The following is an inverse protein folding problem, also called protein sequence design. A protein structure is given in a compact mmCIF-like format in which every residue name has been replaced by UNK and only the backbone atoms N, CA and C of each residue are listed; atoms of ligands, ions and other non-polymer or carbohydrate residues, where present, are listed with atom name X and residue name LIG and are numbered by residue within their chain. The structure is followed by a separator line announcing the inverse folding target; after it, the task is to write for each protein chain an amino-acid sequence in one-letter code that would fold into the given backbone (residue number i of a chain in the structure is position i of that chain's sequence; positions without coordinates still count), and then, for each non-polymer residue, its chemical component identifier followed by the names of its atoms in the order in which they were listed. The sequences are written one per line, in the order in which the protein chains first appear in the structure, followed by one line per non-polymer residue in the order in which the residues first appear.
data_IF_239997831323
#
_entry.id   IF_239997831323
#
_cell.length_a   1.000
_cell.length_b   1.000
_cell.length_c   1.000
_cell.angle_alpha   90.00
_cell.angle_beta   90.00
_cell.angle_gamma   90.00
#
_symmetry.space_group_name_H-M   'P 1'
#
loop_
_entity.id
_entity.type
_entity.pdbx_description
1 polymer ?
#
# COMPACT_ATOMS: atom_id res chain seq x y z
N UNK A 1 8.70 -3.27 5.55
CA UNK A 1 7.83 -2.78 5.63
C UNK A 1 7.76 -1.77 5.08
N UNK A 2 8.89 -0.54 5.17
CA UNK A 2 8.68 0.56 4.03
C UNK A 2 8.20 0.84 3.01
N UNK A 3 8.94 -0.84 2.22
CA UNK A 3 8.98 -0.43 0.57
C UNK A 3 7.45 -1.20 0.07
N UNK A 4 6.60 -1.57 1.09
CA UNK A 4 5.54 -1.79 0.98
C UNK A 4 4.10 -0.89 1.25
N UNK A 5 4.65 -0.09 1.92
CA UNK A 5 3.77 1.46 2.26
C UNK A 5 4.02 2.42 1.19
N UNK A 6 5.66 2.15 0.48
CA UNK A 6 5.78 3.16 -0.57
C UNK A 6 4.77 2.99 -2.10
N UNK A 7 4.76 1.44 -2.30
CA UNK A 7 4.04 1.17 -3.38
C UNK A 7 2.75 1.32 -3.08
N UNK A 8 2.06 1.33 -2.07
CA UNK A 8 0.91 1.79 -1.56
C UNK A 8 0.49 3.29 -1.80
N UNK A 9 1.32 4.02 -1.44
CA UNK A 9 1.06 5.19 -1.32
C UNK A 9 1.69 6.32 -3.23
N UNK A 10 2.44 5.71 -3.85
CA UNK A 10 2.38 5.65 -5.44
C UNK A 10 1.22 5.09 -6.08
N UNK A 11 0.77 3.70 -5.64
CA UNK A 11 -0.91 3.63 -6.09
C UNK A 11 -1.74 4.58 -5.79
N UNK A 12 -1.51 5.49 -4.12
CA UNK A 12 -2.35 6.21 -3.77
C UNK A 12 -2.63 7.66 -5.08
N UNK A 13 -1.52 7.83 -5.18
CA UNK A 13 -0.72 9.45 -6.05
C UNK A 13 -1.32 8.51 -7.46
N UNK A 14 -1.44 7.66 -7.81
CA UNK A 14 -1.90 7.58 -9.29
C UNK A 14 -3.34 7.42 -9.62
N UNK A 15 -4.00 6.64 -8.90
CA UNK A 15 -4.95 7.02 -8.55
C UNK A 15 -5.70 8.13 -8.81
N UNK A 16 -5.49 8.80 -7.69
CA UNK A 16 -5.54 9.74 -8.09
C UNK A 16 -5.70 11.05 -9.11
N UNK A 17 -4.31 10.48 -9.69
CA UNK A 17 -4.00 11.09 -10.72
C UNK A 17 -4.94 10.70 -12.18
N UNK A 18 -5.39 9.68 -12.09
CA UNK A 18 -6.08 9.03 -13.41
C UNK A 18 -8.04 9.22 -12.36
N UNK A 19 -8.07 9.42 -11.50
CA UNK A 19 -9.48 9.76 -11.00
C UNK A 19 -9.82 11.17 -10.40
N UNK A 20 -9.42 12.37 -11.03
CA UNK A 20 -8.97 13.51 -11.11
C UNK A 20 -10.28 14.11 -12.50
N UNK A 21 -10.86 15.27 -11.81
CA UNK A 21 -11.94 15.38 -12.51
C UNK A 21 -11.44 16.84 -13.74
N UNK A 22 -12.42 17.08 -14.66
CA UNK A 22 -12.15 18.43 -15.60
C UNK A 22 -11.49 19.29 -15.32
N UNK A 23 -11.24 19.84 -14.11
CA UNK A 23 -10.00 20.72 -13.91
C UNK A 23 -8.91 20.23 -14.30
N UNK A 24 -8.48 19.20 -14.29
CA UNK A 24 -6.97 18.82 -14.52
C UNK A 24 -7.03 18.75 -16.16
N UNK A 25 -8.26 18.35 -16.83
CA UNK A 25 -7.81 18.64 -18.48
C UNK A 25 -7.34 19.79 -19.06
N UNK A 26 -8.20 21.07 -18.07
CA UNK A 26 -7.90 22.19 -18.40
C UNK A 26 -6.81 22.55 -18.34
N UNK A 27 -6.11 22.00 -16.81
CA UNK A 27 -4.89 22.36 -16.45
C UNK A 27 -3.58 21.72 -17.51
N UNK A 28 -3.75 20.36 -18.25
CA UNK A 28 -2.94 19.31 -19.46
C UNK A 28 -2.66 20.27 -20.18
N UNK A 29 -4.34 20.97 -20.77
CA UNK A 29 -3.76 21.72 -22.32
C UNK A 29 -3.41 22.91 -21.96
N UNK A 30 -2.89 23.41 -20.85
CA UNK A 30 -2.66 24.88 -20.37
C UNK A 30 -1.11 24.71 -20.23
N UNK A 31 -0.69 23.84 -19.52
CA UNK A 31 0.73 23.71 -18.83
C UNK A 31 1.52 22.49 -19.50
N UNK A 32 1.15 21.79 -20.38
CA UNK A 32 1.35 20.63 -21.27
C UNK A 32 2.53 19.72 -20.39
N UNK A 33 1.45 19.50 -19.65
CA UNK A 33 1.32 18.18 -18.66
C UNK A 33 0.74 16.86 -19.43
N UNK A 34 1.98 15.90 -19.75
CA UNK A 34 1.31 14.69 -20.07
C UNK A 34 0.79 13.59 -18.57
N UNK A 35 -0.29 13.74 -18.14
CA UNK A 35 -0.78 12.63 -17.01
C UNK A 35 -0.59 11.10 -17.74
N UNK A 36 -0.82 10.86 -18.91
CA UNK A 36 -0.50 9.70 -19.44
C UNK A 36 0.96 9.53 -19.01
N UNK A 37 1.87 10.76 -19.37
CA UNK A 37 3.96 10.10 -18.94
C UNK A 37 3.99 10.14 -17.43
N UNK A 38 3.18 10.34 -16.83
CA UNK A 38 3.19 10.43 -15.01
C UNK A 38 2.80 9.15 -15.04
N UNK A 39 1.41 8.74 -15.32
CA UNK A 39 1.05 7.19 -14.85
C UNK A 39 2.00 6.52 -15.12
N UNK A 40 2.45 6.57 -16.57
CA UNK A 40 3.32 5.40 -16.93
C UNK A 40 4.89 5.14 -15.77
N UNK A 41 5.30 5.94 -15.50
CA UNK A 41 6.16 6.66 -15.36
C UNK A 41 6.22 6.07 -13.47
N UNK A 42 4.88 6.22 -12.68
CA UNK A 42 4.37 5.57 -11.85
C UNK A 42 4.46 4.10 -11.91
N UNK A 43 3.41 3.52 -12.91
CA UNK A 43 4.01 2.11 -13.16
C UNK A 43 5.24 1.47 -13.50
N UNK A 44 5.93 2.37 -13.76
CA UNK A 44 6.81 1.28 -13.72
C UNK A 44 7.83 1.49 -12.66
N UNK A 45 8.05 2.70 -12.13
CA UNK A 45 8.43 2.41 -10.70
C UNK A 45 8.00 1.27 -9.71
N UNK A 46 6.48 1.37 -9.70
CA UNK A 46 5.75 0.85 -9.09
C UNK A 46 6.32 -1.05 -9.20
N UNK A 47 6.45 -1.47 -10.63
CA UNK A 47 6.31 -2.72 -10.79
C UNK A 47 7.90 -2.73 -10.90
N UNK A 48 9.30 -2.01 -10.52
CA UNK A 48 10.40 -1.83 -9.97
C UNK A 48 10.75 -2.14 -8.41
N UNK A 49 9.89 -1.64 -7.60
CA UNK A 49 9.53 -1.98 -6.02
C UNK A 49 9.21 -3.48 -6.10
N UNK A 50 7.69 -3.47 -6.66
CA UNK A 50 6.83 -5.03 -6.40
C UNK A 50 7.84 -6.12 -7.12
N UNK A 51 9.19 -6.14 -7.52
CA UNK A 51 9.73 -6.66 -8.35
C UNK A 51 11.41 -6.80 -7.50
N UNK A 52 11.66 -5.24 -6.44
CA UNK A 52 12.70 -6.07 -5.13
C UNK A 52 12.08 -7.02 -4.21
N UNK A 53 10.35 -7.29 -4.18
CA UNK A 53 10.15 -7.81 -2.88
C UNK A 53 10.76 -9.18 -2.97
N UNK A 54 11.07 -9.86 -1.74
CA UNK A 54 11.36 -11.24 -1.67
C UNK A 54 10.31 -11.78 -1.84
N UNK A 55 10.61 -13.19 -2.46
CA UNK A 55 9.29 -14.10 -2.41
C UNK A 55 8.33 -14.49 -1.45
N UNK A 56 8.44 -14.40 -0.24
CA UNK A 56 7.53 -14.69 0.42
C UNK A 56 6.52 -14.16 0.71
N UNK A 57 7.48 -12.39 0.35
CA UNK A 57 6.25 -10.89 0.53
C UNK A 57 5.96 -10.70 -0.60
N UNK A 58 6.37 -11.17 -1.67
CA UNK A 58 5.59 -11.15 -2.88
C UNK A 58 4.67 -12.00 -2.88
N UNK A 59 4.87 -13.01 -2.80
CA UNK A 59 3.09 -14.51 -3.03
C UNK A 59 2.21 -13.85 -2.54
N UNK A 60 2.80 -13.20 -0.71
CA UNK A 60 1.44 -12.75 0.24
C UNK A 60 0.70 -11.32 -0.48
N UNK A 61 1.71 -10.39 -1.16
CA UNK A 61 1.63 -9.21 -1.56
C UNK A 61 0.76 -9.33 -2.73
N UNK A 62 0.83 -10.16 -3.64
CA UNK A 62 -0.09 -10.60 -4.58
C UNK A 62 -1.01 -10.62 -4.49
N UNK A 63 -1.65 -11.80 -3.66
CA UNK A 63 -2.71 -12.48 -3.15
C UNK A 63 -3.66 -11.19 -2.31
N UNK A 64 -3.15 -10.29 -1.58
CA UNK A 64 -3.76 -9.72 -0.50
C UNK A 64 -4.00 -8.23 -1.49
N UNK A 65 -2.99 -7.86 -2.42
CA UNK A 65 -3.86 -6.63 -3.53
C UNK A 65 -4.75 -7.21 -4.55
N UNK A 66 -4.83 -8.50 -4.91
CA UNK A 66 -6.04 -8.47 -5.41
C UNK A 66 -7.30 -8.66 -5.02
N UNK A 67 -7.15 -8.22 -3.44
CA UNK A 67 -8.57 -8.48 -2.82
C UNK A 67 -8.82 -7.19 -2.16
N UNK A 68 -7.52 -6.31 -2.11
CA UNK A 68 -7.83 -5.28 -1.03
C UNK A 68 -7.03 -3.96 -2.02
N UNK A 69 -7.48 -2.63 -1.83
CA UNK A 69 -7.34 -1.75 -2.39
C UNK A 69 -5.69 -0.97 -1.13
N UNK A 70 -6.01 -1.03 -0.24
CA UNK A 70 -4.86 -1.21 1.09
C UNK A 70 -4.26 -2.51 1.14
N UNK A 71 -2.90 -2.87 1.02
CA UNK A 71 -2.34 -4.15 1.11
C UNK A 71 -1.34 -3.81 2.60
N UNK A 72 -1.66 -2.79 3.45
CA UNK A 72 -0.66 -2.59 4.78
C UNK A 72 -1.71 -1.46 5.52
N UNK A 73 -2.15 -2.10 6.97
CA UNK A 73 -3.01 -1.45 7.54
C UNK A 73 -2.29 -1.22 9.18
N UNK A 74 -2.72 -0.19 9.72
CA UNK A 74 -1.87 -0.49 11.32
C UNK A 74 -3.05 -1.11 11.83
N UNK A 75 -2.42 -1.69 13.22
CA UNK A 75 -2.90 -1.77 14.48
C UNK A 75 -3.09 -1.34 15.09
N UNK A 76 -4.43 -0.54 16.12
CA UNK A 76 -4.64 0.15 16.52
C UNK A 76 -5.46 -0.46 18.28
N UNK A 77 -4.94 -0.16 19.06
CA UNK A 77 -5.53 -1.00 20.36
C UNK A 77 -5.36 -2.79 20.07
N UNK A 78 -4.75 -2.91 19.54
CA UNK A 78 -4.96 -4.62 19.30
C UNK A 78 -5.71 -5.20 18.17
N UNK A 79 -5.96 -4.11 17.57
CA UNK A 79 -7.14 -4.56 16.46
C UNK A 79 -6.41 -4.16 15.04
N UNK A 80 -6.61 -4.93 14.03
CA UNK A 80 -6.41 -4.95 12.64
C UNK A 80 -7.41 -3.80 12.07
N UNK A 81 -7.06 -2.71 11.32
CA UNK A 81 -8.25 -1.33 10.91
C UNK A 81 -8.28 -1.72 9.42
N UNK A 82 -7.72 -3.03 9.01
CA UNK A 82 -8.26 -3.32 7.81
C UNK A 82 -9.65 -4.32 7.37
N UNK A 83 -9.84 -4.89 8.65
CA UNK A 83 -10.87 -6.04 8.95
C UNK A 83 -11.88 -5.77 10.20
N UNK A 84 -11.39 -5.02 10.94
CA UNK A 84 -11.69 -4.49 12.30
C UNK A 84 -12.17 -5.94 13.12
N UNK A 85 -10.85 -6.85 12.88
CA UNK A 85 -10.49 -8.06 13.99
C UNK A 85 -9.30 -7.71 14.94
N UNK A 86 -9.92 -8.24 15.90
CA UNK A 86 -8.81 -8.06 17.33
C UNK A 86 -7.65 -8.93 16.35
N UNK A 87 -6.10 -8.34 16.69
CA UNK A 87 -4.72 -9.33 16.49
C UNK A 87 -4.44 -9.89 17.70
N UNK A 88 -3.72 -11.01 17.91
CA UNK A 88 -3.19 -11.79 19.05
C UNK A 88 -2.03 -11.16 19.66
N UNK A 89 -2.19 -10.93 20.79
CA UNK A 89 -1.42 -10.16 22.45
C UNK A 89 -0.29 -10.23 21.86
N UNK A 90 0.22 -11.58 21.36
CA UNK A 90 1.85 -11.09 21.48
C UNK A 90 2.19 -10.50 20.16
N UNK A 91 1.48 -10.36 18.91
CA UNK A 91 1.40 -9.32 17.83
C UNK A 91 1.32 -7.79 17.86
N UNK A 92 0.57 -7.68 19.30
CA UNK A 92 0.47 -6.24 19.37
C UNK A 92 1.58 -5.96 20.77
N UNK A 93 2.16 -6.36 21.09
CA UNK A 93 3.09 -5.88 22.31
C UNK A 93 4.27 -6.62 21.74
N UNK A 94 4.77 -6.87 20.37
CA UNK A 94 6.09 -6.97 20.12
C UNK A 94 6.74 -5.86 20.29
N UNK A 95 8.13 -6.01 21.17
CA UNK A 95 9.12 -4.34 21.53
C UNK A 95 9.82 -4.42 20.13
N UNK A 96 10.41 -4.81 19.41
CA UNK A 96 11.33 -5.01 18.00
C UNK A 96 10.00 -4.18 16.78
N UNK A 97 9.25 -2.62 17.44
CA UNK A 97 8.07 -2.80 16.66
C UNK A 97 8.34 -2.69 15.34
N UNK A 98 7.53 -2.87 14.06
CA UNK A 98 8.04 -2.77 12.81
C UNK A 98 8.76 -3.46 11.88
N UNK A 99 10.38 -4.12 12.50
CA UNK A 99 11.45 -4.61 12.25
C UNK A 99 11.01 -6.10 11.02
N UNK A 100 10.27 -6.85 11.73
CA UNK A 100 9.59 -7.72 11.22
C UNK A 100 8.53 -7.58 10.34
N UNK A 101 8.27 -8.28 9.14
CA UNK A 101 6.83 -8.16 8.86
C UNK A 101 5.52 -9.20 9.12
N UNK A 102 4.71 -8.28 9.81
CA UNK A 102 3.77 -9.28 10.67
C UNK A 102 2.39 -9.20 9.32
N UNK A 103 1.46 -9.95 9.37
CA UNK A 103 0.49 -9.83 8.53
C UNK A 103 -0.76 -10.61 9.22
N UNK A 104 -2.00 -9.77 9.51
CA UNK A 104 -3.44 -10.47 10.20
C UNK A 104 -3.94 -12.09 9.41
N UNK A 105 -4.21 -12.58 10.37
CA UNK A 105 -4.28 -13.97 10.19
C UNK A 105 -6.33 -14.04 9.58
N UNK A 106 -6.82 -13.44 9.59
CA UNK A 106 -7.94 -12.98 9.67
C UNK A 106 -8.07 -12.62 7.73
N UNK A 107 -7.60 -11.70 7.52
CA UNK A 107 -7.50 -10.71 5.82
C UNK A 107 -6.23 -10.72 5.49
N UNK A 108 -5.10 -11.26 5.70
CA UNK A 108 -3.62 -12.01 4.97
C UNK A 108 -3.14 -10.49 4.92
N UNK A 109 -3.76 -9.23 5.47
CA UNK A 109 -3.24 -7.54 4.81
C UNK A 109 -1.88 -7.70 6.22
N UNK A 110 -1.07 -6.94 5.39
CA UNK A 110 0.48 -6.76 6.36
C UNK A 110 0.10 -5.83 7.60
N UNK A 111 0.73 -5.94 8.81
CA UNK A 111 0.13 -5.13 9.98
C UNK A 111 1.85 -4.11 10.23
N UNK A 112 0.92 -2.70 10.43
CA UNK A 112 2.39 -2.37 10.82
C UNK A 112 1.24 -1.39 12.72
N UNK A 113 2.26 -1.65 13.46
CA UNK A 113 2.05 -0.96 14.66
C UNK A 113 2.25 0.16 14.97
N UNK A 114 1.11 1.21 15.27
CA UNK A 114 0.74 2.56 15.63
C UNK A 114 1.09 2.43 17.19
N UNK A 115 1.74 3.82 17.66
CA UNK A 115 1.23 4.06 19.56
C UNK A 115 0.25 4.46 19.59
#
# INVERSE_FOLDING_TARGET
LEILLEIQDLKTQKRELTEASSERQVEEEVFNVSIEDAVRQLDEKIGEMEASLSPPVRSRYNRVAGRHARVVVPVIGGTCYGCFVSVPTALASDADRNRDISHCDSCGRFLYLID
#
